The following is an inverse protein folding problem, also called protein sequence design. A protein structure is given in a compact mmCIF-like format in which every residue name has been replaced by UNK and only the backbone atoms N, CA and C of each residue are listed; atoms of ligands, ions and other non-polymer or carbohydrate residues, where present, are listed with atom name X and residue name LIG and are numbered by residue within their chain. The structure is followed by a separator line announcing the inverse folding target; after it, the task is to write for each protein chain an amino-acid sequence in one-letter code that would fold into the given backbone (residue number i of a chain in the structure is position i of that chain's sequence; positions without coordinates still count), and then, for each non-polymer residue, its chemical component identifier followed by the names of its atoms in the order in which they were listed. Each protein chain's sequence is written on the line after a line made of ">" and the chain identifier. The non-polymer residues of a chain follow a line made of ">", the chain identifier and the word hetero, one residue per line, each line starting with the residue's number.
data_IF_850897243555
#
_entry.id   IF_850897243555
#
_cell.length_a   1.000
_cell.length_b   1.000
_cell.length_c   1.000
_cell.angle_alpha   90.00
_cell.angle_beta   90.00
_cell.angle_gamma   90.00
#
_symmetry.space_group_name_H-M   'P 1'
#
loop_
_entity.id
_entity.type
_entity.pdbx_description
1 polymer ?
#
# COMPACT_ATOMS: atom_id res chain seq x y z
N UNK A 1 42.84 4.96 21.78
CA UNK A 1 41.72 5.84 21.65
C UNK A 1 40.58 4.61 21.78
N UNK A 2 39.38 4.94 22.62
CA UNK A 2 38.40 4.08 22.75
C UNK A 2 37.57 4.25 21.37
N UNK A 3 36.97 3.19 20.43
CA UNK A 3 35.85 3.39 19.41
C UNK A 3 34.60 3.50 20.28
N UNK A 4 33.66 4.58 19.83
CA UNK A 4 32.23 4.06 20.84
C UNK A 4 31.36 4.71 19.52
N UNK A 5 30.38 3.65 19.50
CA UNK A 5 29.22 4.05 19.27
C UNK A 5 28.42 4.85 18.75
N UNK A 6 27.75 5.58 18.22
CA UNK A 6 26.38 6.45 18.31
C UNK A 6 25.33 5.69 17.15
N UNK A 7 24.33 5.28 17.74
CA UNK A 7 22.65 5.23 16.93
C UNK A 7 22.55 6.54 15.72
N UNK A 8 22.16 6.59 14.95
CA UNK A 8 22.00 7.85 14.31
C UNK A 8 20.84 7.57 13.16
N UNK A 9 19.60 8.10 13.95
CA UNK A 9 18.47 7.52 12.65
C UNK A 9 18.58 8.43 11.69
N UNK A 10 18.01 7.75 10.34
CA UNK A 10 17.44 8.95 9.14
C UNK A 10 15.77 9.45 9.57
N UNK A 11 15.70 10.52 9.37
CA UNK A 11 14.41 11.00 8.90
C UNK A 11 13.08 10.34 8.54
N UNK A 12 11.74 10.55 8.21
CA UNK A 12 11.25 10.27 7.54
C UNK A 12 11.02 10.61 6.45
N UNK A 13 11.41 9.97 4.98
CA UNK A 13 11.31 11.01 3.85
C UNK A 13 12.56 11.29 3.58
N UNK A 14 13.60 11.33 4.61
CA UNK A 14 14.79 11.78 4.11
C UNK A 14 15.48 11.13 3.02
N UNK A 15 16.62 11.70 2.22
CA UNK A 15 17.23 10.79 1.22
C UNK A 15 18.93 11.01 1.86
N UNK A 16 19.22 10.26 0.79
CA UNK A 16 21.01 9.66 1.60
C UNK A 16 21.88 10.80 1.41
N UNK A 17 21.74 11.52 0.89
CA UNK A 17 22.52 13.27 0.60
C UNK A 17 21.97 13.82 1.93
N UNK A 18 20.75 14.15 2.21
CA UNK A 18 20.53 14.98 3.23
C UNK A 18 20.92 14.25 4.48
N UNK A 19 20.91 12.98 4.83
CA UNK A 19 21.53 12.29 5.49
C UNK A 19 22.48 12.38 6.24
N UNK A 20 23.63 12.08 4.89
CA UNK A 20 24.99 12.44 5.30
C UNK A 20 25.53 13.42 5.58
N UNK A 21 24.66 14.48 5.10
CA UNK A 21 25.17 16.32 5.17
C UNK A 21 24.85 16.12 6.99
N UNK A 22 23.71 16.08 7.70
CA UNK A 22 23.53 15.96 8.82
C UNK A 22 24.71 14.95 9.60
N UNK A 23 24.61 13.83 9.27
CA UNK A 23 25.21 12.92 9.97
C UNK A 23 26.93 13.42 10.22
N UNK A 24 27.60 13.81 8.88
CA UNK A 24 28.89 14.37 8.79
C UNK A 24 28.70 15.48 10.37
N UNK A 25 28.15 16.78 9.76
CA UNK A 25 27.85 17.66 10.79
C UNK A 25 27.85 17.46 11.95
N UNK A 26 26.40 16.06 12.64
CA UNK A 26 26.51 15.69 13.87
C UNK A 26 27.62 14.94 14.24
N UNK A 27 28.20 14.27 13.56
CA UNK A 27 29.97 14.20 14.06
C UNK A 27 30.62 14.71 14.60
N UNK A 28 31.14 15.79 13.05
CA UNK A 28 31.89 16.71 13.79
C UNK A 28 32.01 17.71 15.01
N UNK A 29 30.34 18.20 15.47
CA UNK A 29 29.97 19.06 16.50
C UNK A 29 30.85 17.95 17.96
N UNK A 30 30.43 16.41 17.81
CA UNK A 30 30.19 15.11 18.86
C UNK A 30 31.73 15.00 18.95
N UNK A 31 32.17 14.90 17.99
CA UNK A 31 33.91 14.40 18.09
C UNK A 31 34.42 16.27 18.74
N UNK A 32 34.38 17.24 18.61
CA UNK A 32 35.04 18.22 19.33
C UNK A 32 34.88 18.50 20.35
N UNK A 33 33.61 17.48 21.29
CA UNK A 33 33.58 17.66 22.74
C UNK A 33 33.74 16.43 23.27
N UNK A 34 34.47 15.44 22.69
CA UNK A 34 35.05 14.43 23.48
C UNK A 34 36.20 13.79 22.31
N UNK A 35 37.35 14.53 22.94
CA UNK A 35 38.57 14.23 21.87
C UNK A 35 39.16 13.37 22.17
N UNK A 36 39.15 12.75 23.51
CA UNK A 36 39.68 11.20 24.27
C UNK A 36 38.98 10.40 23.28
N UNK A 37 37.67 10.62 22.80
CA UNK A 37 37.45 9.02 22.10
C UNK A 37 36.94 9.13 20.62
N UNK A 38 37.25 8.14 20.11
CA UNK A 38 36.56 8.02 18.18
C UNK A 38 35.46 7.65 18.42
N UNK A 39 34.74 8.53 17.71
CA UNK A 39 33.31 8.12 17.78
C UNK A 39 33.49 7.86 15.97
N UNK A 40 31.88 7.08 16.03
CA UNK A 40 31.42 7.12 14.79
C UNK A 40 29.77 6.55 15.02
N UNK A 41 29.36 6.80 13.55
CA UNK A 41 27.80 6.81 13.88
C UNK A 41 27.59 5.54 13.04
N UNK A 42 26.40 5.05 13.12
CA UNK A 42 25.55 4.16 12.46
C UNK A 42 24.11 4.25 12.30
N UNK A 43 23.85 4.07 11.39
CA UNK A 43 22.07 3.90 10.59
C UNK A 43 22.08 2.76 9.55
N UNK A 44 20.47 2.25 10.01
CA UNK A 44 20.12 1.52 8.54
C UNK A 44 19.08 2.08 7.85
N UNK A 45 20.05 2.51 6.65
CA UNK A 45 19.35 3.39 5.24
C UNK A 45 18.39 2.66 4.18
N UNK A 46 17.02 2.09 4.13
CA UNK A 46 16.52 1.80 3.08
C UNK A 46 17.38 0.15 3.24
N UNK A 47 17.61 -0.30 4.66
CA UNK A 47 18.20 -2.09 4.61
C UNK A 47 19.41 -2.19 4.25
N UNK A 48 20.77 -0.53 3.98
CA UNK A 48 21.97 -0.66 3.97
C UNK A 48 22.25 -0.15 5.59
N UNK A 49 23.12 -0.59 5.87
CA UNK A 49 24.06 -0.19 7.23
C UNK A 49 25.28 1.19 6.58
N UNK A 50 24.39 2.05 7.21
CA UNK A 50 25.79 3.01 6.77
C UNK A 50 26.39 3.69 7.89
N UNK A 51 27.90 3.95 7.95
CA UNK A 51 28.68 4.23 8.63
C UNK A 51 29.41 5.58 8.59
N UNK A 52 29.27 6.09 9.34
CA UNK A 52 29.58 7.51 9.19
C UNK A 52 31.04 7.39 10.50
N UNK A 53 32.34 8.49 9.78
CA UNK A 53 33.53 8.27 10.56
C UNK A 53 33.94 9.57 10.21
N UNK A 54 34.98 10.03 11.28
CA UNK A 54 36.06 11.38 11.31
C UNK A 54 35.70 11.55 9.80
N UNK A 55 36.49 10.64 9.37
CA UNK A 55 37.00 10.94 7.92
C UNK A 55 35.91 10.97 6.74
N UNK A 56 35.20 10.38 6.85
CA UNK A 56 33.95 10.26 6.24
C UNK A 56 33.50 11.72 5.33
N UNK A 57 32.98 12.19 4.52
CA UNK A 57 32.43 13.05 3.55
C UNK A 57 31.24 12.72 3.11
N UNK A 58 30.40 14.00 2.34
CA UNK A 58 29.50 13.39 2.13
C UNK A 58 29.06 12.24 0.63
N UNK A 59 30.14 12.63 0.09
CA UNK A 59 30.40 12.23 -1.15
C UNK A 59 30.96 10.55 -1.42
N UNK A 60 31.81 10.69 0.18
CA UNK A 60 32.39 8.95 0.37
C UNK A 60 30.83 8.20 0.84
N UNK A 61 30.06 8.85 2.21
CA UNK A 61 28.77 7.90 2.19
C UNK A 61 28.07 7.36 1.50
N UNK A 62 27.29 8.58 0.66
CA UNK A 62 26.41 8.53 -0.96
C UNK A 62 26.70 7.22 -1.40
N UNK A 63 28.37 7.60 -2.48
CA UNK A 63 29.09 6.42 -3.20
C UNK A 63 29.01 4.76 -2.32
N UNK A 64 29.75 4.85 -1.22
CA UNK A 64 29.01 3.57 -0.60
C UNK A 64 28.31 3.15 0.35
N UNK A 65 26.98 3.69 -0.12
CA UNK A 65 25.32 3.17 0.17
C UNK A 65 25.06 2.99 -1.06
N UNK A 66 25.25 4.02 -2.37
CA UNK A 66 24.46 2.93 -3.59
C UNK A 66 25.74 1.77 -3.99
N UNK A 67 27.22 1.71 -3.38
CA UNK A 67 27.62 0.51 -3.49
C UNK A 67 26.90 -0.75 -3.68
N UNK A 68 26.83 -0.46 -1.77
CA UNK A 68 26.15 -1.52 -1.22
C UNK A 68 24.63 -1.60 -1.05
N UNK A 69 24.16 -0.82 -1.18
CA UNK A 69 22.51 -0.80 -2.38
C UNK A 69 22.56 -1.98 -3.34
N UNK A 70 23.61 -1.77 -4.44
CA UNK A 70 23.61 -2.57 -5.37
C UNK A 70 23.51 -3.72 -5.16
N UNK A 71 25.20 -3.80 -4.42
CA UNK A 71 25.63 -5.74 -3.75
C UNK A 71 24.69 -6.17 -2.76
N UNK A 72 23.92 -5.71 -1.65
CA UNK A 72 23.00 -5.75 -0.62
C UNK A 72 21.50 -6.14 -1.44
N UNK A 73 21.31 -5.78 -2.78
CA UNK A 73 19.99 -5.82 -3.11
C UNK A 73 20.46 -7.47 -4.42
N UNK A 74 21.62 -7.39 -4.74
CA UNK A 74 21.95 -8.55 -5.34
C UNK A 74 21.71 -9.60 -4.70
N UNK A 75 22.72 -9.63 -3.60
CA UNK A 75 23.10 -10.77 -2.69
C UNK A 75 22.10 -11.63 -2.11
N UNK A 76 20.93 -10.39 -1.27
CA UNK A 76 19.34 -11.14 -0.78
C UNK A 76 19.14 -11.76 -1.94
N UNK A 77 18.71 -10.89 -3.23
CA UNK A 77 17.86 -11.58 -4.13
C UNK A 77 18.53 -13.26 -4.83
N UNK A 78 20.11 -13.30 -4.01
CA UNK A 78 19.98 -14.44 -4.07
C UNK A 78 20.25 -15.54 -3.27
N UNK A 79 19.37 -14.88 -1.95
CA UNK A 79 19.19 -15.82 -0.90
C UNK A 79 18.26 -17.13 -1.11
N UNK A 80 18.17 -17.90 -0.83
CA UNK A 80 16.64 -19.13 -0.22
C UNK A 80 15.54 -18.12 -0.36
N UNK A 81 15.56 -17.79 1.25
CA UNK A 81 14.73 -16.87 1.92
C UNK A 81 13.87 -16.09 1.01
N UNK A 82 14.89 -15.18 0.18
CA UNK A 82 14.60 -14.27 -0.90
C UNK A 82 13.91 -14.84 -2.09
N UNK A 83 14.44 -16.15 -2.52
CA UNK A 83 13.62 -16.70 -3.56
C UNK A 83 11.92 -17.29 -2.89
N UNK A 84 12.38 -17.94 -1.77
CA UNK A 84 10.91 -18.60 -1.26
C UNK A 84 10.02 -17.29 -1.16
N UNK A 85 10.37 -15.90 -0.65
CA UNK A 85 8.82 -15.29 -0.21
C UNK A 85 8.75 -14.82 -1.93
N UNK A 86 9.76 -14.56 -2.53
CA UNK A 86 8.66 -14.46 -4.08
C UNK A 86 7.83 -15.01 -4.80
N UNK A 87 8.43 -16.94 -4.39
CA UNK A 87 7.69 -17.88 -4.74
C UNK A 87 6.13 -17.50 -4.40
N UNK A 88 6.32 -17.94 -2.90
CA UNK A 88 4.83 -17.42 -2.50
C UNK A 88 4.30 -16.75 -2.60
N UNK A 89 4.49 -15.14 -3.15
CA UNK A 89 3.93 -13.93 -3.13
C UNK A 89 3.42 -14.41 -4.69
N UNK A 90 4.04 -14.74 -5.86
CA UNK A 90 3.82 -15.36 -7.60
C UNK A 90 2.36 -16.07 -6.95
N UNK A 91 2.61 -17.18 -6.45
CA UNK A 91 1.36 -18.57 -5.96
C UNK A 91 0.39 -18.10 -5.62
N UNK A 92 0.37 -17.44 -4.23
CA UNK A 92 -0.58 -15.98 -3.61
C UNK A 92 -1.37 -15.46 -4.82
N UNK A 93 -0.34 -14.56 -5.51
CA UNK A 93 -0.95 -14.12 -6.89
C UNK A 93 -1.83 -14.85 -7.40
N UNK A 94 -1.37 -15.79 -8.25
CA UNK A 94 -2.01 -17.04 -8.79
C UNK A 94 -3.51 -16.78 -8.62
N UNK A 95 -3.32 -17.33 -7.38
CA UNK A 95 -4.59 -17.90 -6.91
C UNK A 95 -5.49 -16.94 -6.64
N UNK A 96 -5.40 -15.49 -6.46
CA UNK A 96 -6.09 -14.56 -6.11
C UNK A 96 -6.56 -14.06 -7.75
N UNK A 97 -5.40 -14.09 -8.75
CA UNK A 97 -6.18 -13.78 -9.67
C UNK A 97 -6.66 -14.92 -10.63
N UNK A 98 -6.75 -15.81 -10.38
CA UNK A 98 -7.78 -17.04 -10.73
C UNK A 98 -9.52 -16.97 -9.68
N UNK A 99 -9.07 -16.42 -8.61
CA UNK A 99 -10.64 -15.96 -8.09
C UNK A 99 -11.26 -14.89 -8.89
N UNK A 100 -10.21 -13.68 -9.28
CA UNK A 100 -10.71 -12.82 -9.63
C UNK A 100 -11.26 -12.86 -11.08
N UNK A 101 -10.61 -13.33 -11.59
CA UNK A 101 -11.49 -14.17 -12.86
C UNK A 101 -12.53 -15.06 -12.28
N UNK A 102 -12.67 -15.61 -11.96
CA UNK A 102 -14.34 -16.54 -11.58
C UNK A 102 -15.33 -15.44 -11.14
N UNK A 103 -15.00 -14.22 -10.19
CA UNK A 103 -15.61 -13.03 -9.96
C UNK A 103 -15.97 -12.77 -10.80
N UNK A 104 -15.48 -12.27 -12.10
CA UNK A 104 -15.73 -11.56 -13.28
C UNK A 104 -16.51 -12.14 -14.15
N UNK A 105 -16.42 -13.57 -14.11
CA UNK A 105 -17.84 -14.04 -14.63
C UNK A 105 -18.74 -14.46 -14.31
N UNK A 106 -19.06 -14.51 -13.19
CA UNK A 106 -19.86 -14.46 -12.29
C UNK A 106 -20.74 -12.47 -12.38
N UNK A 107 -20.00 -11.63 -12.47
CA UNK A 107 -20.52 -10.17 -12.45
C UNK A 107 -21.22 -10.54 -14.00
N UNK A 108 -20.74 -11.05 -14.90
CA UNK A 108 -21.41 -11.11 -16.05
C UNK A 108 -23.08 -11.46 -15.92
N UNK A 109 -23.28 -12.29 -15.16
CA UNK A 109 -24.12 -13.50 -14.98
C UNK A 109 -25.20 -12.73 -14.04
N UNK A 110 -24.56 -11.74 -13.19
CA UNK A 110 -25.76 -11.97 -11.94
C UNK A 110 -26.78 -10.38 -12.90
N UNK A 111 -27.86 -10.38 -12.11
CA UNK A 111 -28.96 -9.49 -12.87
C UNK A 111 -29.04 -7.70 -12.20
N UNK A 112 -27.75 -6.74 -11.93
CA UNK A 112 -27.45 -5.77 -11.96
C UNK A 112 -28.67 -5.08 -11.02
N UNK A 113 -30.10 -5.17 -11.51
CA UNK A 113 -31.14 -5.13 -11.00
C UNK A 113 -31.49 -6.02 -9.31
N UNK A 114 -31.19 -6.62 -9.18
CA UNK A 114 -31.13 -7.40 -8.02
C UNK A 114 -29.87 -6.97 -7.13
N UNK A 115 -29.99 -5.99 -6.53
CA UNK A 115 -29.29 -5.18 -5.38
C UNK A 115 -28.42 -5.91 -4.03
N UNK A 116 -29.51 -7.01 -4.03
CA UNK A 116 -28.64 -8.37 -3.25
C UNK A 116 -28.01 -8.80 -3.48
N UNK A 117 -27.99 -9.14 -4.62
CA UNK A 117 -26.71 -10.11 -5.57
C UNK A 117 -25.35 -9.01 -5.94
N UNK A 118 -26.04 -7.62 -6.39
CA UNK A 118 -24.99 -7.27 -6.80
C UNK A 118 -23.89 -6.80 -5.31
N UNK A 119 -24.56 -6.27 -4.25
CA UNK A 119 -24.38 -5.84 -3.24
C UNK A 119 -23.40 -7.27 -2.65
N UNK A 120 -23.63 -8.18 -2.68
CA UNK A 120 -23.04 -9.69 -1.86
C UNK A 120 -22.03 -9.73 -2.62
N UNK A 121 -22.12 -9.89 -4.27
CA UNK A 121 -21.13 -9.84 -5.28
C UNK A 121 -19.30 -8.45 -5.00
N UNK A 122 -20.07 -7.37 -4.81
CA UNK A 122 -19.78 -6.40 -4.45
C UNK A 122 -18.11 -6.71 -3.26
N UNK A 123 -18.91 -7.05 -2.28
CA UNK A 123 -18.52 -7.36 -0.87
C UNK A 123 -17.76 -8.23 -0.99
N UNK A 124 -17.68 -9.30 -1.54
CA UNK A 124 -17.11 -10.66 -1.86
C UNK A 124 -15.59 -9.82 -3.03
N UNK A 125 -15.67 -9.18 -3.91
CA UNK A 125 -14.87 -8.83 -4.37
C UNK A 125 -13.88 -7.72 -4.35
N UNK A 126 -14.37 -7.05 -2.62
CA UNK A 126 -13.44 -6.02 -2.30
C UNK A 126 -12.67 -6.08 -2.37
N UNK A 127 -11.98 -7.28 -1.84
CA UNK A 127 -10.28 -7.44 -0.91
C UNK A 127 -9.85 -7.96 -2.09
N UNK A 128 -10.41 -8.47 -3.69
CA UNK A 128 -9.78 -8.21 -4.67
C UNK A 128 -9.30 -7.19 -5.55
N UNK A 129 -10.26 -6.24 -5.15
CA UNK A 129 -9.98 -5.20 -6.22
C UNK A 129 -8.25 -4.42 -5.33
N UNK A 130 -8.63 -4.17 -4.06
CA UNK A 130 -7.77 -3.66 -3.15
C UNK A 130 -6.37 -3.96 -3.24
N UNK A 131 -6.27 -5.46 -3.64
CA UNK A 131 -5.17 -6.25 -3.73
C UNK A 131 -3.78 -5.66 -4.91
N UNK A 132 -2.62 -4.95 -4.40
CA UNK A 132 -1.84 -4.59 -5.14
C UNK A 132 -1.26 -6.29 -6.15
N UNK A 133 -1.59 -6.12 -7.99
CA UNK A 133 -1.11 -7.21 -8.85
C UNK A 133 -1.99 -7.87 -9.51
N UNK A 134 -3.52 -7.42 -8.78
CA UNK A 134 -4.46 -8.44 -9.02
C UNK A 134 -5.45 -7.73 -10.25
N UNK A 135 -4.85 -8.42 -11.43
CA UNK A 135 -5.85 -7.81 -12.55
C UNK A 135 -7.20 -8.31 -12.78
N UNK A 136 -7.96 -7.33 -12.97
CA UNK A 136 -9.62 -7.29 -13.45
C UNK A 136 -9.51 -6.10 -14.44
N UNK A 137 -11.01 -6.62 -15.41
CA UNK A 137 -11.43 -5.02 -15.95
C UNK A 137 -12.21 -4.01 -15.27
N UNK A 138 -11.61 -3.36 -14.62
CA UNK A 138 -12.77 -1.96 -13.77
C UNK A 138 -13.46 -1.25 -14.40
N UNK A 139 -13.06 -1.05 -15.81
CA UNK A 139 -13.47 -0.06 -17.03
C UNK A 139 -14.85 -0.69 -17.33
N UNK A 140 -14.74 -2.36 -17.34
CA UNK A 140 -15.81 -3.00 -18.00
C UNK A 140 -16.92 -2.99 -16.84
N UNK A 141 -16.63 -3.09 -15.35
CA UNK A 141 -17.60 -3.40 -14.10
C UNK A 141 -18.08 -2.03 -14.00
N UNK A 142 -17.39 -0.62 -13.93
CA UNK A 142 -18.00 0.21 -14.10
C UNK A 142 -19.03 0.64 -14.98
N UNK A 143 -18.51 0.44 -16.23
CA UNK A 143 -19.98 0.19 -17.42
C UNK A 143 -21.15 -0.33 -17.30
N UNK A 144 -20.77 -1.52 -16.89
CA UNK A 144 -22.15 -2.23 -16.27
C UNK A 144 -22.98 -2.02 -15.29
N UNK A 145 -22.36 -1.10 -14.18
CA UNK A 145 -23.07 -0.47 -13.38
C UNK A 145 -23.48 0.78 -13.66
N UNK A 146 -23.00 1.53 -14.56
CA UNK A 146 -23.17 2.75 -15.21
C UNK A 146 -24.90 2.11 -16.26
N UNK A 147 -24.47 1.23 -17.03
CA UNK A 147 -25.77 1.03 -17.66
C UNK A 147 -27.21 0.71 -17.16
N UNK A 148 -26.87 -0.33 -15.79
CA UNK A 148 -27.73 -0.51 -14.76
C UNK A 148 -28.58 0.20 -13.86
N UNK A 149 -28.26 2.16 -14.60
CA UNK A 149 -28.73 2.98 -13.80
C UNK A 149 -27.94 3.69 -12.39
N UNK A 150 -26.80 2.82 -12.06
CA UNK A 150 -26.00 3.10 -10.69
C UNK A 150 -25.38 4.49 -11.32
N UNK A 151 -25.25 5.56 -10.57
CA UNK A 151 -24.21 6.59 -10.64
C UNK A 151 -23.00 6.97 -9.18
N UNK A 152 -21.97 6.99 -9.35
CA UNK A 152 -20.73 7.07 -8.59
C UNK A 152 -21.52 8.56 -7.60
N UNK A 153 -21.51 7.93 -6.10
CA UNK A 153 -21.54 9.25 -4.90
C UNK A 153 -23.23 9.42 -4.99
N UNK A 154 -24.29 8.43 -5.66
CA UNK A 154 -25.98 8.22 -5.54
C UNK A 154 -26.33 8.53 -3.96
N UNK A 155 -27.22 9.26 -3.83
CA UNK A 155 -27.69 9.70 -2.70
C UNK A 155 -26.43 10.16 -1.66
N UNK A 156 -25.17 10.84 -1.67
CA UNK A 156 -24.48 11.64 -0.88
C UNK A 156 -24.63 12.76 -1.30
N UNK A 157 -25.66 13.84 -0.44
CA UNK A 157 -25.74 14.72 -0.90
C UNK A 157 -24.83 15.09 0.88
N UNK A 158 -23.82 15.97 1.11
CA UNK A 158 -23.00 15.97 2.23
C UNK A 158 -24.04 16.71 3.53
N UNK A 159 -25.09 17.41 2.97
CA UNK A 159 -25.96 18.62 4.34
C UNK A 159 -27.34 17.65 4.72
N UNK A 160 -27.67 16.74 3.86
CA UNK A 160 -28.74 16.10 3.88
C UNK A 160 -28.89 14.70 3.41
N UNK A 161 -27.95 13.69 4.23
CA UNK A 161 -27.88 12.45 4.31
C UNK A 161 -29.09 11.55 4.97
N UNK A 162 -30.14 11.94 4.78
CA UNK A 162 -31.17 10.65 4.79
C UNK A 162 -31.65 9.76 4.17
N UNK A 163 -31.23 8.47 4.53
CA UNK A 163 -31.54 7.23 4.06
C UNK A 163 -33.27 6.90 4.07
N UNK A 164 -33.96 7.24 3.63
CA UNK A 164 -35.39 6.52 4.14
C UNK A 164 -35.68 5.28 3.84
N UNK A 165 -35.70 4.62 2.86
CA UNK A 165 -35.20 3.13 2.15
C UNK A 165 -34.36 2.45 2.52
N UNK A 166 -34.99 1.25 2.38
CA UNK A 166 -33.66 -0.20 1.82
C UNK A 166 -33.70 -0.15 0.75
N UNK A 167 -33.81 0.17 -0.11
CA UNK A 167 -34.01 0.47 -1.57
C UNK A 167 -32.86 1.90 -1.95
N UNK A 168 -32.90 2.51 -0.88
CA UNK A 168 -31.85 3.56 -1.27
C UNK A 168 -30.64 3.87 -0.28
N UNK A 169 -31.00 3.07 0.49
CA UNK A 169 -29.50 2.76 1.39
C UNK A 169 -28.56 1.88 0.04
N UNK A 170 -29.54 0.83 -0.36
CA UNK A 170 -28.45 0.16 -1.88
C UNK A 170 -28.05 1.12 -2.85
N UNK A 171 -28.80 1.55 -3.37
CA UNK A 171 -28.36 2.82 -4.03
C UNK A 171 -27.26 3.51 -3.63
N UNK A 172 -27.48 4.03 -2.62
CA UNK A 172 -26.15 4.61 -2.16
C UNK A 172 -24.70 3.58 -2.03
N UNK A 173 -25.21 2.41 -1.41
CA UNK A 173 -23.53 1.39 -1.44
C UNK A 173 -23.14 0.96 -2.52
N UNK A 174 -23.91 0.93 -3.45
CA UNK A 174 -23.39 0.39 -4.76
C UNK A 174 -22.97 1.58 -5.66
N UNK A 175 -23.20 2.69 -5.29
CA UNK A 175 -22.21 4.20 -5.39
C UNK A 175 -21.29 4.74 -4.96
N UNK A 176 -21.30 4.09 -3.80
CA UNK A 176 -19.95 4.30 -2.95
C UNK A 176 -19.06 3.43 -4.02
N UNK A 177 -19.48 1.88 -3.84
CA UNK A 177 -17.96 1.03 -4.63
C UNK A 177 -17.68 1.51 -5.72
N UNK A 178 -18.67 1.90 -6.26
CA UNK A 178 -18.70 2.65 -7.84
C UNK A 178 -17.37 3.86 -8.23
N UNK A 179 -18.23 4.80 -7.13
CA UNK A 179 -16.89 6.09 -6.91
C UNK A 179 -15.25 5.65 -6.12
N UNK A 180 -15.45 4.60 -5.63
CA UNK A 180 -14.28 3.98 -5.46
C UNK A 180 -13.60 3.53 -6.49
N UNK A 181 -14.13 2.35 -7.30
CA UNK A 181 -13.86 2.27 -8.52
C UNK A 181 -13.22 2.98 -9.45
N UNK A 182 -13.65 4.40 -9.53
CA UNK A 182 -13.73 5.41 -10.60
C UNK A 182 -12.45 6.38 -10.14
N UNK A 183 -12.51 6.40 -9.35
CA UNK A 183 -11.31 7.70 -8.59
C UNK A 183 -10.23 7.11 -8.28
N UNK A 184 -9.85 5.65 -7.28
CA UNK A 184 -8.78 4.63 -6.76
C UNK A 184 -8.66 3.63 -7.46
N UNK A 185 -9.58 2.97 -8.49
CA UNK A 185 -9.67 1.69 -9.23
C UNK A 185 -9.85 0.92 -8.04
N UNK A 186 -10.41 0.77 -6.82
CA UNK A 186 -10.99 -0.51 -6.06
C UNK A 186 -11.86 -0.14 -5.35
N UNK A 187 -12.55 -0.91 -4.61
CA UNK A 187 -14.09 -1.25 -3.92
C UNK A 187 -13.68 -0.30 -2.59
N UNK A 188 -14.05 0.81 -1.74
CA UNK A 188 -13.73 1.01 -0.47
C UNK A 188 -14.01 0.11 0.34
N UNK A 189 -12.73 -0.18 1.42
CA UNK A 189 -12.60 -1.35 2.32
C UNK A 189 -13.77 -0.94 3.27
N UNK A 190 -14.43 -0.14 3.60
CA UNK A 190 -15.50 0.00 4.40
C UNK A 190 -17.00 -0.69 4.07
N UNK A 191 -16.78 -1.18 2.12
CA UNK A 191 -18.30 -2.10 2.15
C UNK A 191 -18.64 -3.17 2.91
N UNK A 192 -17.84 -3.66 3.49
CA UNK A 192 -18.41 -5.37 3.92
C UNK A 192 -19.18 -4.70 4.95
N UNK A 193 -18.81 -3.54 5.95
CA UNK A 193 -19.73 -3.20 7.02
C UNK A 193 -21.04 -3.04 6.73
N UNK A 194 -20.55 -2.02 5.74
CA UNK A 194 -22.36 -1.59 5.14
C UNK A 194 -23.22 -2.60 4.41
N UNK A 195 -22.55 -3.68 3.46
CA UNK A 195 -23.17 -5.01 3.15
C UNK A 195 -23.87 -5.90 4.01
N UNK A 196 -22.99 -5.89 5.31
CA UNK A 196 -23.73 -6.73 6.33
C UNK A 196 -24.70 -5.97 7.02
N UNK A 197 -25.01 -4.86 7.26
CA UNK A 197 -26.16 -3.80 7.82
C UNK A 197 -27.13 -3.88 6.83
N UNK A 198 -27.02 -4.04 5.14
CA UNK A 198 -27.81 -4.37 4.64
C UNK A 198 -28.93 -5.05 3.96
N UNK A 199 -27.89 -6.44 4.44
CA UNK A 199 -28.38 -8.36 4.57
C UNK A 199 -29.63 -8.49 5.59
N UNK A 200 -29.12 -6.80 6.77
CA UNK A 200 -29.54 -6.99 8.34
C UNK A 200 -31.24 -6.23 7.79
N UNK A 201 -31.28 -5.69 6.58
CA UNK A 201 -32.51 -4.74 6.68
C UNK A 201 -33.71 -5.69 5.84
N UNK A 202 -33.04 -6.42 4.65
CA UNK A 202 -33.67 -7.17 3.74
C UNK A 202 -34.12 -8.67 4.20
N UNK A 203 -33.23 -8.96 5.32
CA UNK A 203 -33.63 -10.63 6.57
C UNK A 203 -35.10 -10.63 6.78
#
# INVERSE_FOLDING_TARGET
>A
MELQRIEFDAHLGENIEEYAKRAVKYLAEKQKKHEDLELYLICTFNDVKVITTKSSTVDSIVNDFHARMDNNGYEYRQTDEYKASVAAREKELKELNTKAKYMMKQFDKINKQNKLDLINWLDEFQPLSDHIGVMYDRYWIISELHKAGYVAGMNCNADNFTIQTTDEYADWLIGQCLDGLEKIGAIHQVVHKFAEEYRGMVA
#
